data_IF_379561077281
#
_entry.id   IF_379561077281
#
_cell.length_a   1.000
_cell.length_b   1.000
_cell.length_c   1.000
_cell.angle_alpha   90.00
_cell.angle_beta   90.00
_cell.angle_gamma   90.00
#
_symmetry.space_group_name_H-M   'P 1'
#
loop_
_entity.id
_entity.type
_entity.pdbx_description
1 polymer ?
#
# COMPACT_ATOMS: atom_id res chain seq x y z
N UNK A 1 16.31 -56.09 -22.00
CA UNK A 1 15.94 -54.43 -22.33
C UNK A 1 15.74 -53.05 -21.00
N UNK A 2 16.34 -53.03 -20.33
CA UNK A 2 16.12 -51.83 -19.43
C UNK A 2 17.77 -51.74 -18.82
N UNK A 3 18.42 -50.48 -19.32
CA UNK A 3 19.98 -49.99 -18.77
C UNK A 3 20.20 -48.66 -19.67
N UNK A 4 18.99 -48.05 -20.47
CA UNK A 4 19.63 -47.03 -21.25
C UNK A 4 19.42 -45.72 -20.65
N UNK A 5 18.44 -45.40 -19.87
CA UNK A 5 17.92 -44.32 -19.08
C UNK A 5 18.18 -43.46 -18.14
N UNK A 6 19.69 -44.39 -17.29
CA UNK A 6 19.79 -43.44 -16.42
C UNK A 6 21.24 -42.55 -16.76
N UNK A 7 21.80 -42.78 -18.01
CA UNK A 7 23.01 -41.70 -18.39
C UNK A 7 22.33 -40.78 -18.56
N UNK A 8 21.29 -40.29 -19.19
CA UNK A 8 20.78 -39.37 -19.77
C UNK A 8 20.91 -38.44 -18.34
N UNK A 9 20.29 -38.73 -17.49
CA UNK A 9 20.17 -37.64 -16.28
C UNK A 9 21.26 -37.15 -15.60
N UNK A 10 22.26 -37.81 -16.14
CA UNK A 10 23.38 -37.36 -14.96
C UNK A 10 24.22 -36.43 -15.99
N UNK A 11 24.28 -36.94 -17.36
CA UNK A 11 24.88 -35.45 -18.31
C UNK A 11 23.88 -34.11 -18.38
N UNK A 12 23.24 -33.72 -17.93
CA UNK A 12 21.89 -32.40 -18.17
C UNK A 12 22.21 -31.95 -16.68
N UNK A 13 22.11 -32.64 -16.10
CA UNK A 13 22.63 -32.09 -14.00
C UNK A 13 24.37 -31.13 -13.95
N UNK A 14 25.33 -32.25 -14.69
CA UNK A 14 26.44 -31.72 -14.99
C UNK A 14 26.82 -30.14 -15.51
N UNK A 15 26.20 -30.40 -16.66
CA UNK A 15 26.17 -29.27 -17.64
C UNK A 15 25.21 -27.85 -17.20
N UNK A 16 24.14 -28.33 -16.14
CA UNK A 16 23.37 -27.30 -15.31
C UNK A 16 24.58 -26.17 -13.90
N UNK A 17 25.17 -27.44 -13.44
CA UNK A 17 26.23 -27.07 -12.53
C UNK A 17 27.34 -25.86 -13.00
N UNK A 18 27.78 -26.65 -14.27
CA UNK A 18 28.87 -25.98 -15.04
C UNK A 18 28.61 -24.17 -15.76
N UNK A 19 27.33 -24.31 -15.90
CA UNK A 19 26.81 -23.25 -16.45
C UNK A 19 26.51 -22.34 -15.01
N UNK A 20 26.30 -22.50 -13.76
CA UNK A 20 25.82 -22.00 -13.04
C UNK A 20 27.58 -21.32 -12.36
N UNK A 21 28.36 -22.02 -12.59
CA UNK A 21 29.45 -21.40 -11.86
C UNK A 21 30.42 -20.20 -12.90
N UNK A 22 30.24 -20.78 -14.10
CA UNK A 22 30.81 -19.84 -14.99
C UNK A 22 30.10 -18.50 -14.83
N UNK A 23 28.52 -18.13 -14.99
CA UNK A 23 27.83 -17.31 -14.42
C UNK A 23 28.24 -16.44 -13.13
N UNK A 24 28.86 -17.14 -11.98
CA UNK A 24 29.05 -16.72 -10.73
C UNK A 24 30.39 -16.31 -10.82
N UNK A 25 31.15 -16.72 -11.77
CA UNK A 25 32.47 -16.07 -11.96
C UNK A 25 32.63 -14.68 -12.49
N UNK A 26 31.97 -14.41 -13.67
CA UNK A 26 31.77 -13.15 -14.61
C UNK A 26 30.74 -12.35 -14.05
N UNK A 27 30.22 -12.36 -12.52
CA UNK A 27 29.55 -11.47 -11.76
C UNK A 27 30.93 -10.87 -10.74
N UNK A 28 31.70 -11.75 -10.31
CA UNK A 28 32.66 -11.68 -9.42
C UNK A 28 33.88 -10.95 -9.94
N UNK A 29 34.09 -10.66 -11.47
CA UNK A 29 34.72 -9.92 -12.36
C UNK A 29 34.35 -8.83 -12.61
N UNK A 30 33.02 -8.43 -12.98
CA UNK A 30 32.30 -7.48 -12.96
C UNK A 30 32.54 -6.37 -11.82
N UNK A 31 32.42 -7.05 -10.73
CA UNK A 31 32.40 -6.13 -9.20
C UNK A 31 33.47 -5.78 -9.15
N UNK A 32 34.70 -6.51 -9.09
CA UNK A 32 36.37 -6.41 -9.12
C UNK A 32 36.52 -5.42 -10.27
N UNK A 33 36.31 -5.00 -11.15
CA UNK A 33 36.16 -3.99 -12.13
C UNK A 33 35.98 -2.96 -11.73
N UNK A 34 34.26 -2.52 -10.85
CA UNK A 34 33.77 -1.67 -10.53
C UNK A 34 34.49 -0.85 -9.49
N UNK A 35 34.63 -1.96 -8.40
CA UNK A 35 35.90 -1.65 -7.32
C UNK A 35 37.55 -0.82 -7.90
N UNK A 36 38.28 -1.44 -8.92
CA UNK A 36 39.36 -0.80 -9.54
C UNK A 36 38.92 0.57 -10.12
N UNK A 37 37.87 1.33 -10.83
CA UNK A 37 37.86 2.13 -11.36
C UNK A 37 37.43 3.19 -10.38
N UNK A 38 36.91 2.84 -9.02
CA UNK A 38 36.45 3.97 -8.38
C UNK A 38 37.50 4.47 -7.26
N UNK A 39 38.96 4.32 -7.31
CA UNK A 39 39.89 5.11 -6.94
C UNK A 39 40.64 5.68 -7.14
N UNK A 40 40.60 6.42 -8.90
CA UNK A 40 40.75 7.54 -9.08
C UNK A 40 40.35 8.84 -9.81
N UNK A 41 39.98 9.29 -8.76
CA UNK A 41 39.04 10.93 -9.12
C UNK A 41 38.78 11.70 -7.82
N UNK A 42 39.74 12.72 -7.98
CA UNK A 42 39.30 14.35 -7.69
C UNK A 42 40.41 14.60 -6.06
N UNK A 43 40.95 15.27 -6.28
CA UNK A 43 41.92 16.20 -5.49
C UNK A 43 41.48 17.49 -5.89
N UNK A 44 41.25 18.75 -4.92
CA UNK A 44 41.40 19.59 -5.33
C UNK A 44 39.93 20.49 -5.41
N UNK A 45 38.85 21.27 -4.15
CA UNK A 45 38.14 22.12 -4.74
C UNK A 45 38.37 23.16 -3.55
N UNK A 46 38.21 24.64 -3.97
CA UNK A 46 38.76 25.65 -3.20
C UNK A 46 37.70 26.20 -2.34
N UNK A 47 37.82 26.57 -1.50
CA UNK A 47 37.05 27.60 -0.24
C UNK A 47 36.57 28.83 -1.47
N UNK A 48 35.09 28.70 -1.02
CA UNK A 48 34.00 29.79 -1.74
C UNK A 48 33.24 30.16 -0.04
N UNK A 49 33.28 31.55 0.23
CA UNK A 49 32.76 32.29 1.44
C UNK A 49 31.05 32.63 0.60
N UNK A 50 30.63 31.25 1.58
CA UNK A 50 28.76 31.69 1.94
C UNK A 50 28.47 32.83 2.86
N UNK A 51 27.62 33.67 2.42
CA UNK A 51 27.45 34.63 2.94
C UNK A 51 25.51 34.14 3.07
N UNK A 52 25.06 32.90 3.75
CA UNK A 52 23.54 32.28 3.39
C UNK A 52 22.77 32.39 4.50
N UNK A 53 21.48 33.26 3.85
CA UNK A 53 20.15 33.38 4.81
C UNK A 53 19.69 31.90 5.39
N UNK A 54 19.66 32.25 6.73
CA UNK A 54 19.26 30.65 7.13
C UNK A 54 17.91 30.29 6.53
N UNK A 55 17.31 28.67 6.22
CA UNK A 55 16.00 28.93 5.94
C UNK A 55 15.01 28.55 7.25
N UNK A 56 13.83 28.88 6.71
CA UNK A 56 12.67 29.01 7.74
C UNK A 56 12.21 27.49 8.09
N UNK A 57 13.44 27.08 9.24
CA UNK A 57 12.65 25.63 10.07
C UNK A 57 11.44 26.09 10.48
N UNK A 58 10.81 25.02 10.61
CA UNK A 58 9.80 24.90 11.30
C UNK A 58 10.74 24.37 12.40
N UNK A 59 10.85 24.60 13.79
CA UNK A 59 12.22 23.75 14.20
C UNK A 59 10.64 22.62 15.30
N UNK A 60 10.91 21.08 15.42
CA UNK A 60 10.45 20.80 16.66
C UNK A 60 10.92 20.23 17.77
N UNK A 61 10.37 20.59 18.80
CA UNK A 61 11.68 20.41 19.95
C UNK A 61 11.55 18.65 19.94
N UNK A 62 12.68 17.76 20.10
CA UNK A 62 12.84 16.41 19.64
C UNK A 62 13.22 15.63 21.08
N UNK A 63 12.77 14.92 21.67
CA UNK A 63 13.64 14.40 22.70
C UNK A 63 14.37 13.22 22.38
N UNK A 64 15.42 12.84 23.14
CA UNK A 64 16.72 11.88 22.68
C UNK A 64 15.95 11.13 22.44
N UNK A 65 16.97 10.17 21.50
CA UNK A 65 16.73 8.61 20.75
C UNK A 65 17.99 7.81 21.90
N UNK A 66 17.42 6.96 21.57
CA UNK A 66 18.78 5.54 21.72
C UNK A 66 20.04 5.63 20.96
N UNK A 67 20.92 5.44 21.62
CA UNK A 67 22.47 5.71 20.92
C UNK A 67 22.75 4.26 19.77
N UNK A 68 21.97 3.24 19.70
CA UNK A 68 23.19 2.07 18.91
C UNK A 68 22.06 0.97 18.54
N UNK A 69 21.92 0.84 17.24
CA UNK A 69 21.35 -0.27 16.34
C UNK A 69 21.67 0.05 15.21
N UNK A 70 22.48 -1.84 14.71
CA UNK A 70 23.11 -1.98 14.17
C UNK A 70 22.70 -2.53 12.12
N UNK A 71 22.09 -1.78 11.76
CA UNK A 71 21.43 -2.29 10.67
C UNK A 71 21.53 -0.61 10.03
N UNK A 72 22.25 -1.59 8.71
CA UNK A 72 23.01 -0.21 7.93
C UNK A 72 21.62 -0.16 7.09
N UNK A 73 21.16 0.84 6.53
CA UNK A 73 20.36 1.64 5.38
C UNK A 73 21.07 1.01 4.04
N UNK A 74 20.96 0.05 4.18
CA UNK A 74 22.09 -0.59 2.71
C UNK A 74 21.51 -0.36 1.46
N UNK A 75 20.32 0.27 1.34
CA UNK A 75 19.50 -0.02 -0.22
C UNK A 75 18.98 1.91 0.07
N UNK A 76 20.09 2.74 0.61
CA UNK A 76 19.22 4.12 -0.30
C UNK A 76 19.53 4.50 -1.23
N UNK A 77 18.63 4.34 -2.14
CA UNK A 77 19.19 5.16 -3.86
C UNK A 77 18.31 6.56 -3.59
N UNK A 78 19.38 7.71 -3.68
CA UNK A 78 18.84 8.76 -3.95
C UNK A 78 17.78 8.95 -4.93
N UNK A 79 16.61 9.55 -4.67
CA UNK A 79 15.33 9.40 -5.78
C UNK A 79 15.24 10.94 -6.05
N UNK A 80 15.38 11.15 -7.20
CA UNK A 80 15.16 13.39 -7.45
C UNK A 80 13.92 12.69 -8.55
N UNK A 81 12.62 14.03 -8.45
CA UNK A 81 12.02 14.27 -9.33
C UNK A 81 11.50 15.49 -9.54
N UNK A 82 10.71 15.94 -10.74
CA UNK A 82 10.71 17.38 -11.01
C UNK A 82 9.74 17.65 -12.17
N UNK A 83 8.87 18.40 -11.61
CA UNK A 83 7.44 18.66 -12.07
C UNK A 83 7.32 20.16 -12.06
N UNK A 84 7.05 21.00 -12.94
CA UNK A 84 6.86 22.68 -13.28
C UNK A 84 8.10 23.58 -12.70
N UNK A 85 7.77 24.22 -11.30
CA UNK A 85 8.53 24.52 -10.38
C UNK A 85 9.32 23.90 -9.04
N UNK A 86 8.19 23.11 -9.02
CA UNK A 86 8.82 22.11 -7.66
C UNK A 86 9.49 20.90 -8.64
N UNK A 87 10.73 20.92 -7.58
CA UNK A 87 11.73 19.69 -7.53
C UNK A 87 11.74 19.24 -6.30
N UNK A 88 12.04 17.44 -6.03
CA UNK A 88 12.12 16.87 -4.70
C UNK A 88 13.19 15.81 -5.19
N UNK A 89 13.77 15.50 -3.87
CA UNK A 89 14.34 14.89 -3.38
C UNK A 89 14.57 14.13 -2.15
N UNK A 90 15.05 12.68 -2.09
CA UNK A 90 15.23 12.09 -0.72
C UNK A 90 16.42 12.03 -0.63
N UNK A 91 16.98 12.34 0.08
CA UNK A 91 18.17 12.82 1.14
C UNK A 91 18.28 11.91 2.47
N UNK A 92 19.82 10.81 2.37
CA UNK A 92 20.07 10.28 3.89
C UNK A 92 20.09 11.11 4.42
N UNK A 93 20.44 10.88 5.94
CA UNK A 93 20.82 12.05 7.00
C UNK A 93 22.17 11.38 6.97
N UNK A 94 23.25 12.75 7.38
CA UNK A 94 24.44 12.25 7.35
C UNK A 94 25.31 10.79 8.18
N UNK A 95 24.23 10.62 9.13
CA UNK A 95 24.01 9.61 10.30
C UNK A 95 23.58 8.12 9.89
N UNK A 96 22.82 8.84 8.86
CA UNK A 96 21.67 7.30 8.55
C UNK A 96 20.73 7.13 9.24
N UNK A 97 20.17 8.05 10.62
CA UNK A 97 19.36 7.43 11.43
C UNK A 97 17.62 8.23 10.78
N UNK A 98 18.11 8.93 9.61
CA UNK A 98 16.42 9.48 8.96
C UNK A 98 16.80 9.82 7.15
N UNK A 99 15.85 9.72 6.82
CA UNK A 99 15.68 10.35 5.27
C UNK A 99 14.54 11.58 5.42
N UNK A 100 15.47 12.43 4.78
CA UNK A 100 15.14 14.06 4.49
C UNK A 100 14.24 13.76 2.95
N UNK A 101 13.22 14.54 3.27
CA UNK A 101 12.23 15.45 1.36
C UNK A 101 13.03 16.83 1.81
N UNK A 102 13.72 16.77 0.86
CA UNK A 102 14.01 18.30 -0.09
C UNK A 102 13.13 18.71 -1.29
N UNK A 103 12.37 19.65 -0.65
CA UNK A 103 11.92 19.97 -1.35
C UNK A 103 12.06 21.65 -2.35
N UNK A 104 12.69 21.47 -3.45
CA UNK A 104 13.14 23.17 -3.95
C UNK A 104 11.53 23.83 -4.82
N UNK A 105 11.23 25.41 -4.27
CA UNK A 105 10.25 25.74 -5.05
C UNK A 105 10.48 26.66 -5.28
N UNK A 106 10.83 27.18 -6.33
CA UNK A 106 11.34 28.66 -6.77
C UNK A 106 12.17 29.45 -5.92
N UNK A 107 13.69 28.41 -5.76
CA UNK A 107 14.32 28.44 -5.10
C UNK A 107 14.74 28.64 -3.84
N UNK A 108 13.63 28.62 -3.19
CA UNK A 108 13.49 28.10 -1.78
C UNK A 108 13.49 26.87 -1.58
N UNK A 109 14.00 26.14 -0.28
CA UNK A 109 14.03 24.85 0.07
C UNK A 109 13.29 24.61 1.11
N UNK A 110 13.13 23.58 0.61
CA UNK A 110 11.87 23.39 2.03
C UNK A 110 12.62 21.57 2.32
N UNK A 111 13.18 21.30 4.07
CA UNK A 111 13.30 19.81 4.42
C UNK A 111 12.44 19.24 5.36
N UNK A 112 12.11 18.02 5.37
CA UNK A 112 11.09 17.38 6.04
C UNK A 112 12.15 16.12 6.60
N UNK A 113 12.18 15.72 7.85
CA UNK A 113 12.48 14.35 8.26
C UNK A 113 11.33 13.75 7.89
N UNK A 114 11.24 12.31 7.42
CA UNK A 114 10.79 11.50 7.09
C UNK A 114 10.43 10.87 8.45
N UNK A 115 11.10 10.74 9.16
CA UNK A 115 10.19 10.13 10.57
C UNK A 115 9.69 10.87 11.49
N UNK A 116 9.75 12.26 11.45
CA UNK A 116 9.10 13.42 11.69
C UNK A 116 7.62 13.33 11.68
N UNK A 117 7.46 13.49 9.75
CA UNK A 117 6.25 13.49 9.59
C UNK A 117 5.46 12.09 9.68
N UNK A 118 6.12 10.49 9.65
CA UNK A 118 5.32 9.31 10.31
C UNK A 118 4.96 9.52 11.40
N UNK A 119 5.65 10.58 12.51
CA UNK A 119 5.11 10.30 14.68
C UNK A 119 4.25 11.46 13.82
N UNK A 120 3.80 12.43 13.30
CA UNK A 120 2.69 13.07 12.94
C UNK A 120 1.46 12.33 12.56
N UNK A 121 1.67 11.21 12.10
CA UNK A 121 0.02 10.35 11.28
C UNK A 121 -0.19 9.34 12.27
N UNK A 122 0.17 9.11 13.86
CA UNK A 122 -0.09 8.59 15.29
C UNK A 122 -0.04 6.90 14.79
N UNK A 123 1.70 6.66 13.38
CA UNK A 123 1.66 5.23 13.12
C UNK A 123 2.55 4.83 14.37
N UNK A 124 2.94 3.82 14.61
CA UNK A 124 3.36 3.45 15.94
C UNK A 124 4.80 3.35 16.10
N UNK A 125 5.25 4.81 16.87
CA UNK A 125 6.64 5.71 16.75
C UNK A 125 7.77 4.60 16.77
N UNK A 126 7.63 3.43 17.18
CA UNK A 126 8.70 2.31 17.31
C UNK A 126 8.52 1.73 15.78
N UNK A 127 8.37 1.98 15.20
CA UNK A 127 8.25 1.34 13.97
C UNK A 127 8.86 1.99 12.98
N UNK A 128 10.77 1.66 12.63
CA UNK A 128 11.64 1.95 11.70
C UNK A 128 10.86 1.56 10.11
N UNK A 129 11.34 2.74 9.48
CA UNK A 129 11.04 2.68 8.22
C UNK A 129 12.49 1.85 7.21
N UNK A 130 12.66 1.00 6.41
CA UNK A 130 13.54 0.24 5.73
C UNK A 130 13.71 1.13 4.03
N UNK A 131 12.11 1.76 3.73
CA UNK A 131 12.09 2.27 2.54
C UNK A 131 11.43 3.86 2.43
N UNK A 132 11.94 4.70 1.92
CA UNK A 132 10.90 5.67 1.29
C UNK A 132 11.16 6.00 -0.04
N UNK A 133 9.97 6.01 -1.02
CA UNK A 133 10.31 6.68 -2.28
C UNK A 133 9.13 7.20 -2.68
N UNK A 134 9.37 8.00 -3.62
CA UNK A 134 8.18 8.55 -4.39
C UNK A 134 7.97 8.16 -5.56
N UNK A 135 6.49 8.05 -5.11
CA UNK A 135 5.88 7.40 -5.89
C UNK A 135 5.25 8.29 -7.02
N UNK A 136 5.13 9.36 -6.83
CA UNK A 136 4.33 10.08 -7.50
C UNK A 136 4.95 11.89 -7.51
N UNK A 137 5.16 12.63 -8.33
CA UNK A 137 5.01 14.17 -8.02
C UNK A 137 4.09 15.01 -9.48
N UNK A 138 3.13 14.88 -9.06
CA UNK A 138 1.59 15.35 -10.05
C UNK A 138 0.85 16.30 -9.65
N UNK A 139 0.48 16.97 -10.00
CA UNK A 139 -1.20 17.74 -9.81
C UNK A 139 -2.20 16.88 -9.72
N UNK A 140 -2.78 16.46 -8.87
CA UNK A 140 -3.52 15.74 -8.49
C UNK A 140 -4.92 16.19 -8.09
N UNK A 141 -4.94 17.45 -7.93
CA UNK A 141 -6.57 17.99 -7.85
C UNK A 141 -6.52 18.73 -8.82
N UNK A 142 -5.77 18.82 -10.33
CA UNK A 142 -5.51 19.80 -11.48
C UNK A 142 -5.77 21.35 -10.99
N UNK A 143 -5.20 22.32 -9.44
CA UNK A 143 -4.90 23.02 -9.23
C UNK A 143 -3.92 23.98 -9.89
N UNK A 144 -2.89 22.95 -10.76
CA UNK A 144 -1.80 23.73 -11.51
C UNK A 144 -0.31 23.75 -10.12
N UNK A 145 -0.47 22.70 -9.31
CA UNK A 145 0.70 22.75 -8.24
C UNK A 145 0.98 21.33 -7.93
N UNK A 146 2.23 20.87 -8.25
CA UNK A 146 2.29 19.46 -8.08
C UNK A 146 2.33 18.97 -6.46
N UNK A 147 1.58 18.21 -6.06
CA UNK A 147 1.18 17.01 -5.24
C UNK A 147 2.70 16.15 -5.23
N UNK A 148 3.21 15.92 -4.01
CA UNK A 148 4.04 14.78 -3.80
C UNK A 148 3.76 13.69 -2.92
N UNK A 149 3.78 12.35 -3.38
CA UNK A 149 3.03 11.22 -3.06
C UNK A 149 4.36 10.00 -2.24
N UNK A 150 4.63 9.44 -1.49
CA UNK A 150 5.75 9.31 -0.48
C UNK A 150 5.10 8.12 -0.72
N UNK A 151 5.84 6.88 -0.47
CA UNK A 151 5.44 5.63 -0.02
C UNK A 151 6.65 5.21 1.20
N UNK A 152 6.23 5.23 2.44
CA UNK A 152 6.85 4.88 3.67
C UNK A 152 6.72 3.62 4.32
N UNK A 153 8.02 2.51 3.89
CA UNK A 153 7.56 1.46 3.88
C UNK A 153 8.57 0.66 5.47
N UNK A 154 7.81 0.06 6.19
CA UNK A 154 8.42 -0.32 7.31
C UNK A 154 9.47 -1.19 7.22
N UNK A 155 10.05 -1.58 8.18
CA UNK A 155 11.10 -2.71 8.24
C UNK A 155 10.38 -4.00 7.83
N UNK A 156 10.80 -4.74 7.33
CA UNK A 156 10.59 -6.38 6.30
C UNK A 156 9.85 -7.30 6.94
N UNK A 157 9.78 -7.41 8.27
CA UNK A 157 8.75 -7.86 9.02
C UNK A 157 6.90 -7.53 9.42
N UNK A 158 7.17 -6.34 8.93
CA UNK A 158 5.64 -5.49 9.19
C UNK A 158 4.87 -4.91 7.63
N UNK A 159 3.99 -5.67 7.32
CA UNK A 159 3.46 -5.87 5.81
C UNK A 159 2.84 -3.98 5.51
N UNK A 160 2.77 -2.78 6.66
CA UNK A 160 1.90 -2.18 6.52
C UNK A 160 3.07 -0.86 5.87
N UNK A 161 2.85 -0.76 4.84
CA UNK A 161 3.35 0.40 4.31
C UNK A 161 2.21 1.37 4.48
N UNK A 162 3.06 3.00 4.57
CA UNK A 162 2.41 4.27 5.06
C UNK A 162 2.47 5.09 3.75
N UNK A 163 1.43 5.25 3.10
CA UNK A 163 0.76 6.04 1.63
C UNK A 163 1.05 7.69 1.99
N UNK A 164 2.37 8.33 2.31
CA UNK A 164 1.93 10.07 2.90
C UNK A 164 1.75 11.04 1.59
N UNK A 165 0.90 11.60 1.30
CA UNK A 165 0.80 12.97 0.71
C UNK A 165 1.22 14.63 1.10
N UNK A 166 2.30 14.65 0.68
CA UNK A 166 2.82 16.40 0.70
C UNK A 166 2.48 17.14 -0.30
N UNK A 167 1.62 18.73 0.47
CA UNK A 167 0.72 19.42 -0.63
C UNK A 167 1.39 20.57 -0.46
N UNK A 168 1.52 21.72 -1.71
CA UNK A 168 1.33 23.17 -0.68
C UNK A 168 -0.12 23.96 -0.70
N UNK A 169 -0.14 24.37 0.27
CA UNK A 169 -1.29 25.24 0.29
C UNK A 169 -1.02 26.91 -0.19
N UNK A 170 -1.20 27.42 -1.20
CA UNK A 170 -1.11 28.42 -1.77
C UNK A 170 -1.66 29.78 -0.56
N UNK A 171 -2.43 29.51 -0.27
CA UNK A 171 -3.49 30.59 0.89
C UNK A 171 -1.97 31.01 1.73
N UNK A 172 -1.82 29.85 2.26
CA UNK A 172 -0.76 29.72 4.04
C UNK A 172 0.43 29.65 3.30
N UNK A 173 1.14 29.59 2.00
CA UNK A 173 2.52 29.37 1.24
C UNK A 173 3.21 28.62 2.41
N UNK A 174 2.49 27.17 2.40
CA UNK A 174 3.18 26.17 3.23
C UNK A 174 3.21 24.75 2.41
N UNK A 175 3.85 24.05 2.82
CA UNK A 175 3.40 22.38 3.02
C UNK A 175 2.83 21.74 4.20
N UNK A 176 2.06 21.31 3.60
CA UNK A 176 1.01 20.42 4.30
C UNK A 176 1.23 18.70 4.18
N UNK A 177 0.81 17.82 5.52
CA UNK A 177 0.92 16.44 4.60
C UNK A 177 -0.54 15.93 5.53
N UNK A 178 -0.96 14.46 4.43
CA UNK A 178 -1.66 13.76 4.65
C UNK A 178 -1.81 12.37 4.33
N UNK A 179 -2.13 11.55 5.40
CA UNK A 179 -2.12 10.22 5.65
C UNK A 179 -3.35 9.80 4.55
N UNK A 180 -2.84 9.30 2.98
CA UNK A 180 -3.63 8.73 1.96
C UNK A 180 -4.89 7.51 2.43
N UNK A 181 -4.50 7.35 3.70
CA UNK A 181 -5.15 6.21 4.15
C UNK A 181 -5.64 4.56 3.44
N UNK A 182 -5.42 3.67 3.67
CA UNK A 182 -5.54 2.21 3.86
C UNK A 182 -4.34 1.62 3.90
N UNK A 183 -3.26 2.41 4.17
CA UNK A 183 -2.14 1.54 4.32
C UNK A 183 -1.21 1.10 5.62
N UNK A 184 -2.38 -0.14 5.94
CA UNK A 184 -2.54 -0.46 7.37
C UNK A 184 -2.20 -1.99 6.66
N UNK A 185 -1.10 -2.38 6.48
CA UNK A 185 -0.82 -3.66 6.47
C UNK A 185 -0.41 -4.62 5.59
N UNK A 186 0.04 -4.01 4.23
CA UNK A 186 0.75 -4.90 3.05
C UNK A 186 0.44 -4.30 1.85
N UNK A 187 -0.75 -2.89 2.14
CA UNK A 187 -1.26 -3.02 0.28
C UNK A 187 -0.60 -1.25 0.45
N UNK A 188 0.33 -0.89 0.49
CA UNK A 188 0.45 0.50 0.09
C UNK A 188 -0.74 0.73 -1.24
N UNK A 189 -1.25 1.82 -0.66
CA UNK A 189 -2.42 2.22 -2.00
C UNK A 189 -1.36 2.80 -3.61
N UNK A 190 -1.93 2.44 -4.77
CA UNK A 190 -1.38 2.40 -5.73
C UNK A 190 -2.34 3.52 -6.25
N UNK A 191 -1.00 4.19 -7.48
CA UNK A 191 -1.44 5.44 -7.75
C UNK A 191 -1.79 5.19 -9.41
N UNK A 192 -2.87 4.99 -10.04
CA UNK A 192 -3.68 4.72 -11.46
C UNK A 192 -4.30 5.79 -11.87
N UNK A 193 -4.37 6.06 -13.04
CA UNK A 193 -5.00 7.08 -13.71
C UNK A 193 -6.36 6.18 -13.80
N UNK A 194 -7.04 6.08 -13.93
CA UNK A 194 -7.89 4.66 -13.85
C UNK A 194 -8.87 5.26 -15.13
N UNK A 195 -9.47 6.96 -15.34
CA UNK A 195 -10.02 7.01 -16.14
C UNK A 195 -9.46 7.85 -17.60
N UNK A 196 -8.11 8.03 -17.60
CA UNK A 196 -7.51 8.85 -18.55
C UNK A 196 -7.40 10.00 -18.68
N UNK A 197 -7.83 10.25 -17.71
CA UNK A 197 -8.02 12.33 -17.26
C UNK A 197 -6.99 12.54 -16.86
N UNK A 198 -5.59 12.41 -16.65
CA UNK A 198 -4.82 12.63 -16.24
C UNK A 198 -4.40 13.44 -14.48
N UNK A 199 -5.73 12.21 -13.99
CA UNK A 199 -5.92 12.25 -12.33
C UNK A 199 -5.72 11.23 -11.95
N UNK A 200 -4.84 11.73 -11.15
CA UNK A 200 -4.46 10.18 -10.22
C UNK A 200 -5.09 9.51 -9.24
N UNK A 201 -5.96 8.37 -9.42
CA UNK A 201 -6.74 7.74 -7.91
C UNK A 201 -5.62 7.04 -7.37
N UNK A 202 -5.83 6.81 -5.77
CA UNK A 202 -5.06 6.06 -5.08
C UNK A 202 -6.32 4.35 -5.10
N UNK A 203 -5.64 3.55 -5.54
CA UNK A 203 -6.73 2.44 -5.06
C UNK A 203 -5.81 1.89 -3.89
N UNK A 204 -6.43 1.13 -3.19
CA UNK A 204 -6.64 0.64 -1.83
C UNK A 204 -7.29 -0.38 -1.62
N UNK A 205 -7.42 -1.19 -0.32
CA UNK A 205 -7.76 -1.98 0.16
C UNK A 205 -8.40 -1.51 1.64
N UNK A 206 -9.59 -1.71 2.01
CA UNK A 206 -10.62 -1.24 3.17
C UNK A 206 -9.73 -1.72 4.09
N UNK A 207 -8.55 -1.78 4.74
CA UNK A 207 -8.12 -2.65 5.93
C UNK A 207 -8.85 -2.43 7.45
N UNK A 208 -9.53 -1.13 7.04
CA UNK A 208 -9.82 -0.94 8.40
C UNK A 208 -11.24 -2.17 8.69
N UNK A 209 -12.11 -2.65 7.51
CA UNK A 209 -13.28 -2.83 8.10
C UNK A 209 -13.20 -4.58 8.20
N UNK A 210 -11.78 -4.90 7.85
CA UNK A 210 -11.47 -6.00 8.71
C UNK A 210 -10.88 -6.76 9.69
N UNK A 211 -10.38 -5.13 10.20
CA UNK A 211 -10.35 -4.84 11.81
C UNK A 211 -11.62 -4.97 12.94
N UNK A 212 -12.84 -4.19 12.04
CA UNK A 212 -14.17 -4.31 12.47
C UNK A 212 -14.72 -6.15 13.14
N UNK A 213 -14.31 -6.57 11.91
CA UNK A 213 -14.63 -8.07 12.24
C UNK A 213 -13.94 -8.90 13.07
N UNK A 214 -13.15 -8.34 13.90
CA UNK A 214 -12.61 -9.49 15.24
C UNK A 214 -11.29 -9.87 14.24
N UNK A 215 -10.86 -9.55 12.65
CA UNK A 215 -9.87 -10.51 11.97
C UNK A 215 -8.45 -10.32 12.95
N UNK A 216 -8.09 -11.61 13.76
CA UNK A 216 -6.70 -11.93 14.44
C UNK A 216 -5.35 -11.60 12.92
N UNK A 217 -6.04 -11.88 11.84
CA UNK A 217 -4.99 -11.87 10.74
C UNK A 217 -4.88 -10.82 9.88
N UNK A 218 -3.74 -9.77 9.80
CA UNK A 218 -3.64 -8.78 9.03
C UNK A 218 -3.37 -9.28 7.79
N UNK A 219 -4.24 -10.07 7.26
CA UNK A 219 -4.12 -10.40 5.57
C UNK A 219 -5.24 -9.42 5.57
N UNK A 220 -4.78 -8.58 4.61
CA UNK A 220 -5.25 -7.69 4.24
C UNK A 220 -5.79 -8.20 2.37
N UNK A 221 -5.78 -9.52 2.48
CA UNK A 221 -5.85 -9.79 1.13
C UNK A 221 -7.78 -10.38 1.23
N UNK A 222 -8.39 -10.14 2.28
CA UNK A 222 -9.92 -9.78 2.15
C UNK A 222 -10.38 -8.76 2.48
N UNK A 223 -9.99 -7.17 2.09
CA UNK A 223 -10.49 -6.36 2.06
C UNK A 223 -11.00 -5.81 0.70
N UNK A 224 -12.88 -5.17 1.12
CA UNK A 224 -13.68 -4.64 -0.30
C UNK A 224 -12.46 -3.44 -1.11
N UNK A 225 -12.49 -3.62 -2.08
CA UNK A 225 -11.57 -2.45 -3.13
C UNK A 225 -12.33 -0.95 -2.13
N UNK A 226 -10.81 0.02 -2.08
CA UNK A 226 -11.26 1.32 -2.13
C UNK A 226 -10.56 2.20 -3.10
N UNK A 227 -11.45 2.67 -3.66
CA UNK A 227 -10.36 4.20 -4.50
C UNK A 227 -10.62 5.38 -3.72
N UNK A 228 -9.46 6.05 -3.77
CA UNK A 228 -9.57 7.00 -3.43
C UNK A 228 -8.82 8.37 -4.05
N UNK A 229 -9.35 9.82 -4.17
CA UNK A 229 -8.98 10.89 -4.57
C UNK A 229 -8.81 11.73 -3.69
N UNK A 230 -7.41 12.77 -4.35
CA UNK A 230 -7.32 13.88 -3.93
C UNK A 230 -7.66 14.90 -4.23
N UNK A 231 -8.60 15.96 -3.93
CA UNK A 231 -9.03 17.25 -3.83
C UNK A 231 -9.30 18.09 -2.66
N UNK A 232 -8.99 19.42 -3.16
CA UNK A 232 -9.14 20.78 -2.62
C UNK A 232 -8.59 20.59 -1.48
N UNK A 233 -7.03 19.78 -0.95
CA UNK A 233 -6.58 19.41 0.54
C UNK A 233 -6.85 17.93 0.58
N UNK A 234 -8.06 18.13 0.60
CA UNK A 234 -9.05 16.45 1.38
C UNK A 234 -8.71 15.06 0.37
N UNK A 235 -8.34 14.00 0.75
CA UNK A 235 -8.66 12.70 0.72
C UNK A 235 -10.32 12.43 0.74
N UNK A 236 -10.69 11.98 -0.29
CA UNK A 236 -12.21 11.42 -0.76
C UNK A 236 -12.42 10.02 -0.89
N UNK A 237 -13.39 9.64 -0.88
CA UNK A 237 -13.72 7.81 -1.23
C UNK A 237 -14.58 8.24 -2.54
N UNK A 238 -13.91 7.65 -3.21
CA UNK A 238 -15.26 7.91 -5.14
C UNK A 238 -15.19 5.98 -5.46
N UNK A 239 -14.85 5.56 -4.57
CA UNK A 239 -14.73 4.42 -5.15
C UNK A 239 -16.48 3.80 -5.76
N UNK A 240 -17.54 4.51 -5.22
CA UNK A 240 -18.58 4.44 -5.71
C UNK A 240 -18.58 5.06 -7.55
N UNK A 241 -17.49 5.60 -7.82
CA UNK A 241 -17.56 6.34 -9.16
C UNK A 241 -17.02 5.11 -9.97
N UNK A 242 -16.58 3.93 -9.66
CA UNK A 242 -15.94 2.65 -10.64
C UNK A 242 -16.61 1.60 -10.36
N UNK A 243 -18.43 1.76 -10.40
CA UNK A 243 -19.24 0.40 -10.41
C UNK A 243 -18.62 -1.25 -10.83
N UNK A 244 -18.18 -0.54 -11.98
CA UNK A 244 -17.61 -2.11 -13.07
C UNK A 244 -16.00 -2.49 -11.94
N UNK A 245 -15.30 -1.79 -11.76
CA UNK A 245 -13.96 -2.71 -10.60
C UNK A 245 -14.70 -3.05 -9.64
N UNK A 246 -15.71 -2.20 -8.74
CA UNK A 246 -16.25 -2.72 -7.29
C UNK A 246 -17.46 -3.98 -7.47
N UNK A 247 -17.87 -4.41 -8.66
CA UNK A 247 -18.52 -5.21 -9.32
C UNK A 247 -17.60 -6.95 -9.64
N UNK A 248 -16.44 -6.08 -10.31
CA UNK A 248 -15.80 -7.34 -10.47
C UNK A 248 -14.89 -7.49 -8.99
N UNK A 249 -14.43 -7.41 -7.92
CA UNK A 249 -14.22 -7.48 -6.75
C UNK A 249 -15.21 -7.88 -6.19
N UNK A 250 -16.56 -7.67 -6.28
CA UNK A 250 -17.34 -8.36 -5.99
C UNK A 250 -17.63 -10.06 -6.54
N UNK A 251 -17.32 -10.30 -7.40
CA UNK A 251 -17.45 -11.20 -8.03
C UNK A 251 -16.11 -12.15 -7.64
N UNK A 252 -15.33 -11.50 -7.39
CA UNK A 252 -13.63 -12.35 -6.88
C UNK A 252 -14.29 -12.76 -5.78
N UNK A 253 -14.70 -11.87 -4.62
CA UNK A 253 -14.98 -12.67 -3.56
C UNK A 253 -15.91 -14.13 -3.85
N UNK A 254 -17.20 -13.56 -4.02
CA UNK A 254 -18.19 -14.59 -4.26
C UNK A 254 -17.38 -16.18 -4.64
N UNK A 255 -16.48 -16.07 -6.05
CA UNK A 255 -15.55 -16.84 -6.40
C UNK A 255 -15.04 -17.30 -5.57
N UNK A 256 -14.47 -16.81 -4.93
CA UNK A 256 -13.34 -17.53 -3.42
C UNK A 256 -14.41 -18.11 -2.50
N UNK A 257 -15.14 -17.61 -2.16
CA UNK A 257 -16.46 -18.65 -1.59
C UNK A 257 -16.97 -19.81 -2.29
N UNK A 258 -16.64 -19.89 -3.11
CA UNK A 258 -17.22 -21.30 -4.26
C UNK A 258 -16.27 -21.68 -4.56
N UNK A 259 -14.54 -21.56 -4.71
CA UNK A 259 -13.73 -21.83 -4.55
C UNK A 259 -13.45 -22.47 -6.17
N UNK A 260 -14.15 -21.05 -6.77
CA UNK A 260 -13.82 -21.06 -7.92
C UNK A 260 -12.84 -19.93 -8.24
N UNK A 261 -12.18 -19.62 -9.85
CA UNK A 261 -11.37 -19.17 -10.59
C UNK A 261 -12.21 -18.83 -11.49
N UNK A 262 -12.10 -17.33 -11.39
CA UNK A 262 -12.97 -16.27 -12.44
C UNK A 262 -12.00 -15.52 -13.70
N UNK A 263 -11.90 -15.39 -14.91
CA UNK A 263 -11.15 -14.15 -15.50
C UNK A 263 -11.29 -12.75 -14.81
N UNK A 264 -10.62 -12.03 -14.89
CA UNK A 264 -10.69 -10.81 -14.28
C UNK A 264 -10.17 -10.08 -15.20
N UNK A 265 -10.76 -8.38 -15.76
CA UNK A 265 -10.39 -7.63 -16.46
C UNK A 265 -8.70 -7.25 -16.40
N UNK A 266 -8.23 -6.53 -17.34
CA UNK A 266 -7.05 -6.38 -17.40
C UNK A 266 -7.04 -4.53 -16.51
N UNK A 267 -7.95 -4.10 -16.59
CA UNK A 267 -8.32 -2.85 -15.95
C UNK A 267 -8.17 -3.47 -14.35
N UNK A 268 -8.97 -4.07 -14.06
CA UNK A 268 -9.08 -4.59 -12.99
C UNK A 268 -7.71 -5.04 -12.18
N UNK A 269 -6.90 -6.15 -12.73
CA UNK A 269 -5.80 -6.48 -12.29
C UNK A 269 -4.84 -5.28 -12.29
N UNK A 270 -4.95 -4.12 -13.35
CA UNK A 270 -3.62 -2.76 -13.01
C UNK A 270 -3.66 -2.66 -11.80
N UNK A 271 -5.50 -2.61 -11.48
CA UNK A 271 -5.68 -1.56 -9.67
C UNK A 271 -5.22 -2.76 -9.08
N UNK A 272 -5.35 -3.88 -8.78
CA UNK A 272 -5.67 -4.95 -7.82
C UNK A 272 -4.27 -6.04 -8.22
N UNK A 273 -3.56 -5.89 -7.35
CA UNK A 273 -2.29 -6.37 -7.68
C UNK A 273 -1.95 -8.12 -7.30
N UNK A 274 -2.66 -8.06 -6.26
CA UNK A 274 -3.15 -9.55 -5.55
C UNK A 274 -3.42 -10.77 -6.26
N UNK A 275 -2.96 -12.38 -6.57
CA UNK A 275 -3.48 -12.82 -7.34
C UNK A 275 -4.40 -13.55 -7.17
N UNK A 276 -5.72 -13.59 -7.38
CA UNK A 276 -6.43 -14.38 -7.15
C UNK A 276 -5.97 -15.98 -6.74
N UNK A 277 -5.61 -16.47 -7.28
CA UNK A 277 -4.72 -17.62 -7.04
C UNK A 277 -4.30 -17.95 -5.84
N UNK A 278 -3.57 -16.75 -4.79
CA UNK A 278 -3.54 -17.08 -3.15
C UNK A 278 -4.96 -17.28 -2.92
N UNK A 279 -6.37 -16.68 -3.07
CA UNK A 279 -7.31 -16.99 -2.60
C UNK A 279 -8.03 -18.15 -2.33
N UNK A 280 -7.92 -18.85 -3.90
CA UNK A 280 -8.54 -19.71 -3.68
C UNK A 280 -7.78 -21.18 -2.66
N UNK A 281 -6.72 -21.09 -2.48
CA UNK A 281 -5.77 -22.17 -1.66
C UNK A 281 -5.97 -22.17 -0.10
N UNK A 282 -6.75 -20.91 0.39
CA UNK A 282 -6.95 -20.56 1.66
C UNK A 282 -8.10 -21.64 2.13
N UNK A 283 -8.45 -23.00 3.55
CA UNK A 283 -9.44 -23.19 4.35
C UNK A 283 -10.37 -22.20 3.85
N UNK A 284 -11.32 -23.13 4.50
CA UNK A 284 -13.26 -22.72 4.12
C UNK A 284 -13.29 -21.84 5.70
N UNK A 285 -12.59 -22.06 6.34
CA UNK A 285 -12.18 -21.19 7.73
C UNK A 285 -12.64 -19.54 7.32
N UNK A 286 -12.20 -19.11 5.99
CA UNK A 286 -12.22 -17.54 5.67
C UNK A 286 -13.21 -17.04 4.77
N UNK A 287 -14.40 -18.06 4.27
CA UNK A 287 -15.75 -17.98 3.98
C UNK A 287 -16.49 -16.66 4.92
N UNK A 288 -16.33 -16.36 6.02
CA UNK A 288 -17.39 -15.09 6.02
C UNK A 288 -16.39 -13.79 5.98
N UNK A 289 -15.14 -13.79 5.86
CA UNK A 289 -14.23 -12.74 5.74
C UNK A 289 -14.91 -12.33 3.82
N UNK A 290 -14.30 -13.30 2.78
CA UNK A 290 -14.85 -13.07 1.37
C UNK A 290 -16.55 -12.80 1.47
N UNK A 291 -17.51 -13.37 2.55
CA UNK A 291 -18.67 -12.95 2.41
C UNK A 291 -18.86 -11.32 3.06
N UNK A 292 -18.28 -10.89 3.84
CA UNK A 292 -18.21 -9.48 4.44
C UNK A 292 -17.66 -8.93 3.72
N UNK A 293 -16.86 -8.84 2.35
CA UNK A 293 -15.77 -8.09 1.35
C UNK A 293 -16.98 -7.95 0.25
N UNK A 294 -17.43 -8.72 -0.05
CA UNK A 294 -18.63 -9.35 -1.29
C UNK A 294 -19.25 -8.08 -0.18
N UNK A 295 -20.16 -8.32 0.82
CA UNK A 295 -21.06 -7.34 1.14
C UNK A 295 -20.80 -6.11 1.13
N UNK A 296 -20.06 -5.90 1.24
CA UNK A 296 -19.23 -4.36 1.90
C UNK A 296 -19.98 -3.46 -0.39
N UNK A 297 -19.24 -4.52 -1.28
CA UNK A 297 -18.69 -4.11 -2.30
C UNK A 297 -20.25 -3.80 -2.66
N UNK A 298 -21.22 -5.06 -2.40
CA UNK A 298 -22.67 -4.68 -2.74
C UNK A 298 -23.37 -3.37 -2.22
N UNK A 299 -22.90 -2.98 -1.59
CA UNK A 299 -23.72 -2.17 -0.83
C UNK A 299 -22.80 -0.51 -1.26
N UNK A 300 -21.85 -0.62 -2.01
CA UNK A 300 -21.13 0.28 -2.95
C UNK A 300 -22.45 0.09 -3.86
N UNK A 301 -22.11 -0.60 -4.92
CA UNK A 301 -23.27 -1.22 -5.82
C UNK A 301 -24.83 -0.94 -4.91
N UNK A 302 -25.08 -0.46 -4.56
CA UNK A 302 -26.51 -0.40 -3.98
C UNK A 302 -27.44 -1.37 -4.48
N UNK A 303 -27.03 -2.72 -3.91
CA UNK A 303 -27.31 -3.83 -4.49
C UNK A 303 -27.61 -4.46 -3.23
N UNK A 304 -27.27 -3.80 -1.45
CA UNK A 304 -27.11 -4.43 -0.43
C UNK A 304 -28.34 -5.81 -0.39
N UNK A 305 -29.49 -5.67 -0.66
CA UNK A 305 -30.67 -6.61 -0.84
C UNK A 305 -29.75 -7.98 -1.45
N UNK A 306 -29.64 -7.73 -2.41
CA UNK A 306 -29.14 -8.87 -3.57
C UNK A 306 -28.03 -9.53 -2.63
N UNK A 307 -27.51 -9.17 -2.06
CA UNK A 307 -26.04 -9.07 -1.31
C UNK A 307 -25.92 -9.98 -0.11
N UNK A 308 -27.49 -9.60 0.70
CA UNK A 308 -27.51 -10.53 2.03
C UNK A 308 -28.49 -11.32 1.29
N UNK A 309 -28.93 -11.29 0.62
CA UNK A 309 -29.85 -12.75 -0.16
C UNK A 309 -28.76 -13.95 0.17
N UNK A 310 -27.49 -13.63 -0.77
CA UNK A 310 -26.42 -14.75 -1.20
C UNK A 310 -25.63 -14.83 -0.21
N UNK A 311 -25.39 -13.68 1.03
CA UNK A 311 -24.66 -14.06 1.99
C UNK A 311 -25.57 -15.32 2.75
N UNK A 312 -27.14 -15.00 3.13
CA UNK A 312 -28.06 -16.02 3.60
C UNK A 312 -27.62 -17.49 2.92
N UNK A 313 -28.10 -17.47 1.51
CA UNK A 313 -27.86 -18.84 0.84
C UNK A 313 -25.87 -19.45 1.30
N UNK A 314 -25.22 -18.35 1.02
CA UNK A 314 -23.59 -19.36 0.67
C UNK A 314 -23.72 -19.28 1.88
N UNK A 315 -24.09 -19.36 3.39
CA UNK A 315 -23.66 -19.17 4.72
C UNK A 315 -24.22 -19.86 5.77
N UNK A 316 -24.34 -21.14 5.34
CA UNK A 316 -25.18 -22.15 5.91
C UNK A 316 -24.64 -22.96 6.88
N UNK A 317 -23.06 -23.19 6.94
CA UNK A 317 -22.25 -23.60 8.04
C UNK A 317 -22.19 -23.14 9.52
N UNK A 318 -22.80 -23.37 10.78
CA UNK A 318 -22.67 -22.73 11.95
C UNK A 318 -21.34 -22.16 12.20
N UNK A 319 -20.10 -22.28 12.13
CA UNK A 319 -18.99 -21.65 11.94
C UNK A 319 -19.02 -20.56 11.19
N UNK A 320 -19.80 -20.24 9.91
CA UNK A 320 -19.97 -19.06 9.20
C UNK A 320 -21.22 -18.01 9.78
N UNK A 321 -22.17 -18.64 10.07
CA UNK A 321 -23.56 -18.05 10.92
C UNK A 321 -22.34 -17.12 12.14
N UNK A 322 -22.12 -17.97 13.05
CA UNK A 322 -21.51 -17.93 14.39
C UNK A 322 -20.81 -16.44 14.20
N UNK A 323 -19.55 -16.49 13.36
CA UNK A 323 -18.87 -15.40 12.81
C UNK A 323 -19.71 -14.08 12.21
N UNK A 324 -20.30 -14.61 11.03
CA UNK A 324 -21.16 -13.59 10.14
C UNK A 324 -22.17 -12.80 11.40
N UNK A 325 -22.65 -13.51 12.28
CA UNK A 325 -23.89 -13.20 12.82
C UNK A 325 -24.06 -13.00 14.68
N UNK A 326 -23.24 -13.05 15.03
CA UNK A 326 -23.10 -13.51 16.55
C UNK A 326 -22.15 -12.29 16.74
N UNK A 327 -22.39 -10.92 17.77
CA UNK A 327 -22.46 -10.03 17.89
C UNK A 327 -22.49 -8.79 16.74
N UNK A 328 -23.20 -8.98 15.80
CA UNK A 328 -23.90 -7.71 14.93
C UNK A 328 -22.67 -7.16 14.37
N UNK A 329 -21.40 -7.81 14.13
CA UNK A 329 -20.06 -7.37 14.10
C UNK A 329 -20.28 -6.71 12.41
N UNK A 330 -20.51 -7.67 11.69
CA UNK A 330 -20.69 -7.37 10.10
C UNK A 330 -21.27 -5.89 10.09
N UNK A 331 -22.83 -6.07 10.66
CA UNK A 331 -23.37 -4.55 10.29
C UNK A 331 -22.69 -3.34 11.10
N UNK A 332 -21.98 -3.92 12.11
CA UNK A 332 -20.96 -2.89 12.87
C UNK A 332 -19.84 -2.55 11.90
N UNK A 333 -19.56 -3.54 11.14
CA UNK A 333 -18.06 -2.87 10.50
C UNK A 333 -18.74 -2.48 9.15
N UNK A 334 -19.67 -2.46 8.45
CA UNK A 334 -20.24 -1.81 7.13
C UNK A 334 -20.61 -0.47 7.68
N UNK A 335 -21.82 -0.32 9.04
CA UNK A 335 -21.93 1.00 9.86
C UNK A 335 -20.67 2.22 9.59
N UNK A 336 -19.49 1.43 10.67
CA UNK A 336 -18.68 2.33 11.32
C UNK A 336 -17.62 2.28 9.81
N UNK A 337 -17.66 1.70 8.99
CA UNK A 337 -17.02 2.21 7.85
C UNK A 337 -17.72 2.83 6.66
N UNK A 338 -18.65 3.04 6.96
CA UNK A 338 -19.55 4.14 6.01
C UNK A 338 -20.03 3.36 4.59
N UNK A 339 -20.26 1.89 4.91
CA UNK A 339 -21.05 1.14 4.05
C UNK A 339 -22.39 1.32 3.68
N UNK A 340 -22.97 1.62 5.43
CA UNK A 340 -24.50 2.17 5.72
C UNK A 340 -24.28 3.45 6.22
N UNK A 341 -25.54 4.26 5.29
CA UNK A 341 -25.73 5.56 5.50
C UNK A 341 -26.63 5.79 6.53
N UNK A 342 -26.44 5.85 8.03
CA UNK A 342 -26.72 6.58 8.92
C UNK A 342 -28.37 7.51 8.89
N UNK A 343 -29.68 6.63 8.33
CA UNK A 343 -31.10 7.61 8.03
C UNK A 343 -32.02 6.59 7.30
N UNK A 344 -31.09 5.54 6.28
CA UNK A 344 -32.18 4.18 5.94
C UNK A 344 -32.37 3.59 6.83
N UNK A 345 -33.88 3.31 7.02
CA UNK A 345 -34.32 2.71 7.85
C UNK A 345 -34.68 1.40 7.57
N UNK A 346 -33.62 0.39 7.13
CA UNK A 346 -33.40 -0.64 6.52
C UNK A 346 -33.90 -1.55 7.72
N UNK A 347 -34.83 -1.87 8.81
CA UNK A 347 -35.47 -3.09 8.81
C UNK A 347 -34.46 -4.69 8.09
N UNK A 348 -33.62 -5.15 9.11
CA UNK A 348 -33.17 -6.07 7.69
C UNK A 348 -33.97 -7.18 7.85
N UNK A 349 -33.98 -7.69 6.63
CA UNK A 349 -34.76 -8.68 6.20
C UNK A 349 -34.67 -10.15 6.71
N UNK A 350 -34.04 -10.21 7.98
CA UNK A 350 -33.33 -11.43 8.46
C UNK A 350 -34.00 -11.37 10.42
N UNK A 351 -34.99 -12.60 10.07
CA UNK A 351 -35.38 -13.23 11.50
C UNK A 351 -34.36 -14.19 11.62
N UNK A 352 -33.70 -13.55 12.43
CA UNK A 352 -32.55 -14.79 13.67
C UNK A 352 -33.35 -15.78 13.90
N UNK A 353 -33.24 -17.23 13.54
CA UNK A 353 -33.87 -18.07 14.08
C UNK A 353 -33.46 -18.39 15.24
N UNK A 354 -34.33 -18.27 16.89
CA UNK A 354 -33.75 -17.92 17.94
C UNK A 354 -33.58 -19.72 18.51
N UNK A 355 -33.37 -20.67 17.53
CA UNK A 355 -33.05 -22.00 17.83
C UNK A 355 -31.47 -22.26 17.74
N UNK A 356 -30.23 -21.38 17.74
CA UNK A 356 -29.26 -21.73 17.12
C UNK A 356 -28.01 -21.42 18.92
N UNK A 357 -29.38 -20.57 19.61
CA UNK A 357 -28.32 -20.73 20.85
C UNK A 357 -28.71 -21.84 22.06
N UNK A 358 -28.34 -22.86 22.27
CA UNK A 358 -27.85 -23.64 23.15
C UNK A 358 -26.94 -24.59 22.98
#
# INVERSE_FOLDING_TARGET
>A
MVKSSYLIKCRTFLFFTLQLQQLAMIRVIQILALLIFSSVACQEAGEVDTSSSSPKAIQPTVTARPTSFPFPLNFFVPQMQKSGNVMVELLPAADYSDVYLLITREQEQYRFSVSAMQNRLDVDPHVWFTSVKIMALSDLDLDGEPEIVLDISPQANRPYSSVMLVFWDAKSQAYYLKDVGGARAGNAPRTVDIEGDNRLEFVAVNVLFNAELGGVVPDESFSPLQILRFEEGQIIDVTHEYPELVQEDANLWLAAVQNRTIALSDDYLSVRPASPEFLVTLDTYYDFLFLAAYLADMYVLGKEQEGWNIVQEMCQSDHCQLRLFEFGTLERALTVQGYIKQGHGTSLPMKINAEIVK
#
